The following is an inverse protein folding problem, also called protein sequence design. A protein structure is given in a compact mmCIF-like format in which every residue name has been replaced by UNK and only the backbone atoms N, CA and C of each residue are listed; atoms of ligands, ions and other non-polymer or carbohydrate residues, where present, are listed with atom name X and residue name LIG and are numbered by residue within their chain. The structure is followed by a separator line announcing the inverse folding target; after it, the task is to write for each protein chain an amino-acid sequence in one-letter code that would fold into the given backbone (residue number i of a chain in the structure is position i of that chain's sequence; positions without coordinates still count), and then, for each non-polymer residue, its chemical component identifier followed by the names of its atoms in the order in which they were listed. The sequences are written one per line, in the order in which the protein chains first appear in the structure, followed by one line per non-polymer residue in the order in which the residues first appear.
data_IF_526452588625
#
_entry.id   IF_526452588625
#
_cell.length_a   1.000
_cell.length_b   1.000
_cell.length_c   1.000
_cell.angle_alpha   90.00
_cell.angle_beta   90.00
_cell.angle_gamma   90.00
#
_symmetry.space_group_name_H-M   'P 1'
#
loop_
_entity.id
_entity.type
_entity.pdbx_description
1 polymer ?
#
# COMPACT_ATOMS: atom_id res chain seq x y z
N UNK A 1 -17.38 -2.01 -13.72
CA UNK A 1 -16.27 -0.62 -13.03
C UNK A 1 -14.84 -1.00 -12.96
N UNK A 2 -14.43 0.06 -14.03
CA UNK A 2 -13.15 -0.30 -14.12
C UNK A 2 -12.51 1.15 -13.62
N UNK A 3 -11.19 0.30 -12.32
CA UNK A 3 -11.20 0.82 -11.41
C UNK A 3 -9.36 1.34 -12.38
N UNK A 4 -9.20 1.94 -13.38
CA UNK A 4 -8.01 2.13 -14.04
C UNK A 4 -7.05 3.09 -13.74
N UNK A 5 -7.71 4.64 -13.60
CA UNK A 5 -7.21 5.77 -13.20
C UNK A 5 -7.40 5.91 -11.69
N UNK A 6 -6.76 7.14 -11.14
CA UNK A 6 -6.62 7.94 -10.03
C UNK A 6 -8.23 8.71 -9.37
N UNK A 7 -8.49 9.40 -10.90
CA UNK A 7 -10.45 9.99 -10.90
C UNK A 7 -11.62 8.67 -10.52
N UNK A 8 -11.56 7.84 -11.44
CA UNK A 8 -12.22 6.36 -10.63
C UNK A 8 -12.18 5.86 -9.86
N UNK A 9 -11.05 5.55 -8.89
CA UNK A 9 -10.73 5.37 -7.98
C UNK A 9 -10.56 6.02 -7.09
N UNK A 10 -10.68 7.53 -6.35
CA UNK A 10 -11.71 8.31 -5.97
C UNK A 10 -13.26 7.78 -6.00
N UNK A 11 -13.16 8.62 -7.23
CA UNK A 11 -15.00 8.39 -6.74
C UNK A 11 -15.62 6.84 -6.32
N UNK A 12 -14.59 5.63 -7.00
CA UNK A 12 -15.27 4.46 -5.70
C UNK A 12 -14.70 4.75 -4.67
N UNK A 13 -13.94 5.39 -4.05
CA UNK A 13 -13.78 5.30 -2.54
C UNK A 13 -15.18 5.64 -1.85
N UNK A 14 -15.53 7.13 -2.25
CA UNK A 14 -15.74 7.46 -1.77
C UNK A 14 -17.14 7.55 -2.11
N UNK A 15 -17.45 6.63 -2.62
CA UNK A 15 -19.03 5.77 -2.66
C UNK A 15 -19.04 4.97 -1.60
N UNK A 16 -18.18 4.42 -1.09
CA UNK A 16 -17.85 3.08 0.24
C UNK A 16 -17.28 3.58 1.42
N UNK A 17 -17.36 5.34 1.29
CA UNK A 17 -16.29 5.68 2.51
C UNK A 17 -17.69 6.16 3.33
N UNK A 18 -18.52 5.78 4.42
CA UNK A 18 -19.09 6.44 5.29
C UNK A 18 -19.02 7.85 5.93
N UNK A 19 -19.49 8.85 5.34
CA UNK A 19 -19.62 10.30 5.65
C UNK A 19 -19.27 9.87 7.15
N UNK A 20 -18.29 10.36 7.97
CA UNK A 20 -18.21 9.87 9.10
C UNK A 20 -18.26 11.62 9.78
N UNK A 21 -18.47 11.90 11.12
CA UNK A 21 -19.16 13.20 11.34
C UNK A 21 -17.24 14.01 11.60
N UNK A 22 -17.68 15.80 12.11
CA UNK A 22 -16.56 16.74 11.90
C UNK A 22 -15.69 16.03 12.94
N UNK A 23 -14.36 15.92 12.58
CA UNK A 23 -12.89 15.49 12.70
C UNK A 23 -12.50 14.42 12.44
N UNK A 24 -13.01 13.63 11.35
CA UNK A 24 -12.26 12.18 10.94
C UNK A 24 -11.83 12.57 9.38
N UNK A 25 -10.46 13.11 9.45
CA UNK A 25 -9.32 12.82 8.41
C UNK A 25 -9.10 11.45 8.46
N UNK A 26 -8.70 11.50 6.29
CA UNK A 26 -7.83 10.31 6.27
C UNK A 26 -6.82 10.85 5.74
N UNK A 27 -5.63 9.87 6.70
CA UNK A 27 -3.91 10.78 6.69
C UNK A 27 -3.66 9.70 5.24
N UNK A 28 -3.79 8.39 4.89
CA UNK A 28 -4.11 8.21 4.05
C UNK A 28 -4.68 6.88 3.54
N UNK A 29 -4.49 6.14 2.24
CA UNK A 29 -5.04 5.16 1.62
C UNK A 29 -4.00 4.04 0.60
N UNK A 30 -4.15 3.14 1.45
CA UNK A 30 -2.82 1.53 1.19
C UNK A 30 -3.74 0.96 0.68
N UNK A 31 -3.31 -0.12 -0.26
CA UNK A 31 -3.90 -0.13 -1.83
C UNK A 31 -2.64 -1.48 -1.97
N UNK A 32 -3.40 -2.38 -1.63
CA UNK A 32 -3.52 -3.85 -1.86
C UNK A 32 -3.43 -5.03 -2.99
N UNK A 33 -2.68 -5.09 -3.92
CA UNK A 33 -2.35 -6.70 -4.35
C UNK A 33 -1.68 -8.10 -3.76
N UNK A 34 -3.28 -8.59 -3.80
CA UNK A 34 -2.80 -10.21 -2.76
C UNK A 34 -2.17 -10.44 -3.98
N UNK A 35 -1.25 -11.60 -3.62
CA UNK A 35 -0.37 -12.72 -4.62
C UNK A 35 -1.18 -13.62 -5.14
N UNK A 36 -1.04 -14.22 -6.77
CA UNK A 36 -2.38 -14.83 -7.05
C UNK A 36 -1.17 -15.45 -8.58
N UNK A 37 -1.52 -16.55 -9.27
CA UNK A 37 -1.01 -16.59 -10.29
C UNK A 37 0.47 -16.82 -10.85
N UNK A 38 1.07 -16.51 -9.34
CA UNK A 38 2.94 -16.59 -10.02
C UNK A 38 3.44 -15.45 -9.57
N UNK A 39 2.48 -14.20 -9.18
CA UNK A 39 3.25 -12.88 -8.91
C UNK A 39 3.06 -12.80 -7.03
N UNK A 40 4.44 -11.95 -6.84
CA UNK A 40 4.47 -11.81 -5.42
C UNK A 40 3.90 -10.85 -4.46
N UNK A 41 2.71 -10.13 -5.30
CA UNK A 41 1.86 -9.31 -5.30
C UNK A 41 2.31 -7.87 -5.06
N UNK A 42 1.48 -7.04 -5.32
CA UNK A 42 2.07 -5.14 -4.80
C UNK A 42 1.46 -4.61 -3.59
N UNK A 43 1.83 -3.33 -2.73
CA UNK A 43 1.29 -2.56 -2.06
C UNK A 43 1.85 -1.48 -2.37
N UNK A 44 0.66 -0.16 -2.24
CA UNK A 44 1.14 0.91 -2.84
C UNK A 44 0.11 1.92 -1.90
N UNK A 45 0.42 3.38 -1.77
CA UNK A 45 -0.19 4.28 -0.80
C UNK A 45 -0.26 5.57 -1.17
N UNK A 46 -1.41 5.97 -1.04
CA UNK A 46 -1.78 7.46 -1.61
C UNK A 46 -1.38 8.40 0.22
N UNK A 47 -0.46 9.09 0.21
CA UNK A 47 -0.61 9.82 1.13
C UNK A 47 -1.36 11.19 1.01
N UNK A 48 -2.57 11.07 1.98
CA UNK A 48 -3.40 13.04 2.08
C UNK A 48 -4.20 11.92 1.27
N UNK A 49 -5.22 12.73 0.40
CA UNK A 49 -6.60 12.50 -0.51
C UNK A 49 -5.93 11.95 -1.74
N UNK A 50 -6.76 10.92 -2.24
CA UNK A 50 -6.82 10.17 -3.53
C UNK A 50 -6.52 11.38 -4.72
N UNK A 51 -6.08 12.01 -4.97
CA UNK A 51 -5.38 12.95 -5.98
C UNK A 51 -4.48 12.48 -6.50
N UNK A 52 -4.27 12.76 -7.94
CA UNK A 52 -2.94 12.68 -8.91
C UNK A 52 -1.83 13.67 -8.27
N UNK A 53 -2.01 14.47 -7.53
CA UNK A 53 -0.80 15.33 -7.04
C UNK A 53 -0.61 14.83 -5.95
N UNK A 54 -1.17 14.19 -5.04
CA UNK A 54 -0.73 13.28 -3.57
C UNK A 54 0.34 12.67 -3.95
N UNK A 55 1.31 12.64 -2.91
CA UNK A 55 2.25 11.78 -2.62
C UNK A 55 1.86 9.89 -2.72
N UNK A 56 2.33 9.53 -4.22
CA UNK A 56 1.94 8.05 -4.39
C UNK A 56 3.43 7.36 -3.48
N UNK A 57 3.12 6.33 -2.85
CA UNK A 57 4.36 5.54 -2.47
C UNK A 57 3.91 4.33 -3.23
N UNK A 58 4.76 4.40 -3.96
CA UNK A 58 5.41 2.89 -4.96
C UNK A 58 6.68 2.15 -5.05
N UNK A 59 6.70 1.40 -4.83
CA UNK A 59 8.12 0.88 -4.92
C UNK A 59 8.58 -0.54 -6.14
N UNK A 60 9.33 -0.08 -7.21
CA UNK A 60 9.29 -1.28 -8.16
C UNK A 60 10.94 -1.14 -8.33
N UNK A 61 11.03 -2.29 -8.71
CA UNK A 61 12.55 -2.76 -9.39
C UNK A 61 12.60 -2.11 -10.75
N UNK A 62 14.06 -1.14 -10.97
CA UNK A 62 13.96 -1.50 -12.61
C UNK A 62 14.78 -2.37 -13.17
N UNK A 63 13.96 -3.12 -14.34
CA UNK A 63 14.83 -4.34 -14.75
C UNK A 63 13.50 -4.52 -15.60
N UNK A 64 13.87 -4.81 -16.90
CA UNK A 64 13.40 -5.38 -18.37
C UNK A 64 12.49 -6.80 -17.85
N UNK A 65 13.61 -7.69 -16.98
CA UNK A 65 13.38 -8.77 -16.96
C UNK A 65 12.27 -9.37 -16.00
N UNK A 66 10.92 -10.04 -16.15
CA UNK A 66 9.94 -10.39 -15.49
C UNK A 66 10.27 -11.30 -14.23
N UNK A 67 11.73 -11.71 -14.06
CA UNK A 67 11.91 -12.70 -13.27
C UNK A 67 12.77 -12.43 -12.13
N UNK A 68 12.44 -11.13 -11.13
CA UNK A 68 12.93 -10.86 -9.96
C UNK A 68 13.60 -12.08 -8.90
N UNK A 69 14.28 -12.51 -9.32
CA UNK A 69 15.12 -13.80 -8.44
C UNK A 69 15.90 -13.21 -7.55
N UNK A 70 16.18 -13.57 -6.43
CA UNK A 70 17.09 -13.30 -5.32
C UNK A 70 18.24 -12.38 -5.65
N UNK A 71 18.29 -11.42 -5.51
CA UNK A 71 19.22 -9.92 -6.04
C UNK A 71 18.66 -8.93 -5.61
N UNK A 72 19.77 -7.53 -5.55
CA UNK A 72 19.83 -6.45 -5.44
C UNK A 72 20.04 -5.30 -6.62
N UNK A 73 18.41 -4.69 -7.11
CA UNK A 73 18.16 -3.85 -8.26
C UNK A 73 18.45 -2.70 -8.12
N UNK A 74 18.69 -1.61 -8.90
CA UNK A 74 17.63 -0.39 -8.76
C UNK A 74 16.63 -0.07 -8.85
N UNK A 75 15.91 0.62 -7.90
CA UNK A 75 14.28 0.70 -7.69
C UNK A 75 13.52 1.91 -8.55
N UNK A 76 12.59 1.72 -8.82
CA UNK A 76 12.17 2.72 -9.84
C UNK A 76 11.33 3.18 -8.82
N UNK A 77 11.14 4.57 -8.98
CA UNK A 77 10.45 5.24 -8.00
C UNK A 77 10.50 6.57 -8.26
N UNK A 78 8.84 7.16 -7.95
CA UNK A 78 8.21 8.56 -8.79
C UNK A 78 8.26 9.44 -7.29
N UNK A 79 8.93 10.28 -7.41
CA UNK A 79 9.48 10.96 -5.72
C UNK A 79 8.64 12.42 -5.80
N UNK A 80 7.78 12.66 -6.85
CA UNK A 80 7.10 13.60 -7.17
C UNK A 80 6.49 13.59 -8.28
N UNK A 81 5.15 13.26 -8.97
CA UNK A 81 4.35 13.40 -9.95
C UNK A 81 4.54 12.97 -11.11
N UNK A 82 6.15 13.59 -11.47
CA UNK A 82 6.28 13.58 -12.55
C UNK A 82 7.33 12.86 -13.59
N UNK A 83 6.95 11.86 -12.94
CA UNK A 83 8.20 10.40 -13.74
C UNK A 83 6.65 9.13 -13.88
N UNK A 84 6.38 9.07 -15.23
CA UNK A 84 5.23 8.01 -15.39
C UNK A 84 5.73 6.43 -15.14
N UNK A 85 6.29 6.58 -14.29
CA UNK A 85 6.93 4.94 -13.69
C UNK A 85 6.26 4.52 -12.79
N UNK A 86 5.91 4.79 -11.70
CA UNK A 86 5.19 4.60 -10.25
C UNK A 86 4.30 5.65 -9.94
N UNK A 87 3.29 5.55 -10.87
CA UNK A 87 1.72 6.16 -10.12
C UNK A 87 0.58 4.49 -10.04
N UNK A 88 -0.56 5.22 -9.64
CA UNK A 88 -1.36 4.20 -9.42
C UNK A 88 -2.06 3.73 -10.93
N UNK A 89 -2.06 4.48 -11.48
CA UNK A 89 -2.33 3.52 -13.20
C UNK A 89 -1.02 2.50 -13.44
N UNK A 90 -0.16 3.11 -13.37
CA UNK A 90 1.15 2.09 -13.74
C UNK A 90 1.08 0.77 -12.48
N UNK A 91 0.70 0.99 -11.52
CA UNK A 91 0.43 0.02 -10.90
C UNK A 91 -0.24 -1.09 -10.90
N UNK A 92 -1.63 -0.58 -11.13
CA UNK A 92 -3.16 -1.17 -11.75
C UNK A 92 -2.74 -1.85 -13.04
N UNK A 93 -1.84 -1.35 -14.61
CA UNK A 93 -2.25 -1.48 -15.44
C UNK A 93 -0.79 -3.10 -15.35
N UNK A 94 0.19 -2.65 -14.50
CA UNK A 94 1.14 -3.47 -14.12
C UNK A 94 0.67 -5.05 -13.68
N UNK A 95 -0.20 -4.71 -12.31
CA UNK A 95 -0.98 -6.05 -11.88
C UNK A 95 -2.52 -6.57 -13.08
N UNK A 96 -2.63 -5.88 -13.78
CA UNK A 96 -3.42 -6.35 -14.95
C UNK A 96 -5.06 -6.41 -14.01
N UNK A 97 -4.93 -5.37 -12.89
CA UNK A 97 -6.04 -5.18 -12.18
C UNK A 97 -6.22 -4.29 -11.35
N UNK A 98 -7.06 -3.74 -10.80
CA UNK A 98 -7.71 -2.69 -9.45
C UNK A 98 -6.91 -3.53 -8.23
N UNK A 99 -6.89 -3.22 -7.00
CA UNK A 99 -6.49 -3.56 -5.75
C UNK A 99 -7.45 -4.46 -5.10
N UNK A 100 -6.92 -5.62 -4.72
CA UNK A 100 -8.00 -6.39 -4.09
C UNK A 100 -8.78 -6.11 -3.18
N UNK A 101 -7.90 -5.29 -2.31
CA UNK A 101 -8.65 -4.78 -0.53
C UNK A 101 -7.93 -3.06 -0.88
N UNK A 102 -8.66 -2.14 0.03
CA UNK A 102 -7.93 -0.56 0.28
C UNK A 102 -8.16 -0.12 1.84
N UNK A 103 -7.59 0.12 2.32
CA UNK A 103 -7.67 0.63 3.75
C UNK A 103 -7.49 2.66 3.82
N UNK A 104 -8.78 2.70 4.00
CA UNK A 104 -8.53 4.31 4.35
C UNK A 104 -8.21 4.62 5.56
N UNK A 105 -6.55 4.88 6.14
CA UNK A 105 -5.90 5.24 7.46
C UNK A 105 -6.57 6.40 8.28
N UNK A 106 -6.98 6.77 9.28
CA UNK A 106 -7.27 7.81 10.00
C UNK A 106 -6.14 8.32 10.81
N UNK A 107 -6.40 9.91 11.13
CA UNK A 107 -5.83 10.22 12.40
C UNK A 107 -4.03 9.83 12.66
N UNK A 108 -3.04 9.71 10.87
CA UNK A 108 -2.09 9.51 11.34
C UNK A 108 -1.31 10.89 11.62
N UNK A 109 -0.06 10.80 11.27
CA UNK A 109 0.70 11.93 11.41
C UNK A 109 1.19 11.78 9.66
N UNK A 110 0.70 12.86 9.00
CA UNK A 110 0.76 12.94 7.49
C UNK A 110 2.14 13.70 7.24
N UNK A 111 2.28 14.68 8.03
CA UNK A 111 3.57 15.61 7.74
C UNK A 111 5.34 14.34 8.15
N UNK A 112 4.58 13.68 8.90
CA UNK A 112 6.13 12.41 9.51
C UNK A 112 6.01 11.38 8.24
N UNK A 113 4.53 11.31 7.62
CA UNK A 113 4.58 10.35 6.79
C UNK A 113 5.38 10.87 4.95
N UNK A 114 5.07 12.07 4.77
CA UNK A 114 5.76 12.93 3.47
C UNK A 114 7.48 12.96 3.67
N UNK A 115 7.55 13.53 4.99
CA UNK A 115 9.06 13.69 5.48
C UNK A 115 9.47 11.84 5.17
N UNK A 116 9.36 11.04 5.56
CA UNK A 116 9.30 9.64 5.53
C UNK A 116 9.63 9.06 4.04
N UNK A 117 8.62 9.65 3.16
CA UNK A 117 8.66 9.00 2.07
C UNK A 117 9.72 10.11 1.24
N UNK A 118 9.96 11.22 1.64
CA UNK A 118 10.89 12.25 1.16
C UNK A 118 12.34 11.29 1.14
N UNK A 119 12.46 11.17 2.41
CA UNK A 119 13.70 10.64 3.26
C UNK A 119 14.44 9.46 2.07
N UNK A 120 13.24 8.61 1.61
CA UNK A 120 13.34 7.18 1.30
C UNK A 120 13.74 7.49 -0.42
N UNK A 121 12.94 8.83 -0.77
CA UNK A 121 13.23 8.91 -2.26
C UNK A 121 14.65 9.58 -2.65
N UNK A 122 14.70 10.70 -1.63
CA UNK A 122 16.25 11.03 -2.12
C UNK A 122 17.32 10.56 -1.29
N UNK A 123 17.41 8.84 -0.84
CA UNK A 123 18.31 9.04 0.41
C UNK A 123 20.00 8.55 -0.98
N UNK A 124 21.14 9.59 -0.50
CA UNK A 124 22.05 9.31 -0.89
C UNK A 124 22.85 7.43 -1.24
N UNK A 125 23.35 7.89 -2.23
CA UNK A 125 24.00 5.85 -2.97
C UNK A 125 22.49 5.64 -3.66
N UNK A 126 21.90 6.48 -3.72
CA UNK A 126 20.81 5.26 -4.49
C UNK A 126 19.76 4.59 -3.72
N UNK A 127 18.29 4.53 -4.46
CA UNK A 127 17.52 3.56 -3.70
C UNK A 127 17.97 2.30 -4.22
N UNK A 128 17.39 1.09 -3.63
CA UNK A 128 17.70 0.00 -4.21
C UNK A 128 16.13 -1.09 -4.00
N UNK A 129 16.02 -1.52 -4.51
CA UNK A 129 14.99 -2.99 -4.37
C UNK A 129 15.45 -4.34 -4.17
N UNK A 130 14.65 -5.12 -3.14
CA UNK A 130 14.81 -6.47 -2.71
C UNK A 130 13.19 -7.20 -2.87
N UNK A 131 13.54 -8.35 -3.58
CA UNK A 131 12.07 -8.78 -3.38
C UNK A 131 11.97 -9.48 -1.42
N UNK A 132 12.82 -9.69 -0.80
CA UNK A 132 13.36 -9.61 0.86
C UNK A 132 13.67 -8.48 0.97
N UNK A 133 12.96 -8.05 2.48
CA UNK A 133 13.19 -7.22 2.95
C UNK A 133 13.74 -5.05 2.46
N UNK A 134 13.50 -5.28 1.40
CA UNK A 134 13.24 -4.03 0.32
C UNK A 134 12.97 -4.06 -0.58
N UNK A 135 11.38 -4.26 -0.81
CA UNK A 135 10.25 -4.62 -1.43
C UNK A 135 8.92 -2.92 -1.12
N UNK A 136 8.16 -3.09 -1.69
CA UNK A 136 6.85 -2.66 -1.81
C UNK A 136 6.51 -1.89 -0.48
N UNK A 137 5.72 -3.53 -0.07
CA UNK A 137 5.56 -3.83 1.71
C UNK A 137 6.09 -3.73 2.76
N UNK A 138 7.46 -3.63 2.29
CA UNK A 138 8.59 -2.73 3.52
C UNK A 138 8.13 -0.97 3.38
N UNK A 139 8.30 -0.48 2.55
CA UNK A 139 8.27 0.85 1.83
C UNK A 139 7.11 1.58 2.73
N UNK A 140 5.81 1.10 2.14
CA UNK A 140 4.53 1.41 2.60
C UNK A 140 4.56 1.08 3.91
N UNK A 141 5.04 0.34 4.53
CA UNK A 141 5.02 0.11 6.09
C UNK A 141 5.80 0.90 7.06
N UNK A 142 7.45 1.06 6.35
CA UNK A 142 8.24 2.18 6.72
C UNK A 142 7.51 3.44 7.10
N UNK A 143 6.52 3.75 6.26
CA UNK A 143 6.20 5.33 5.85
C UNK A 143 4.39 5.06 7.05
N UNK A 144 3.75 4.21 6.89
CA UNK A 144 2.77 4.14 8.09
C UNK A 144 3.75 3.65 9.52
N UNK A 145 4.55 3.56 9.17
CA UNK A 145 5.48 3.15 10.81
C UNK A 145 5.59 5.25 11.31
N UNK A 146 5.98 6.25 10.26
CA UNK A 146 6.13 7.72 10.45
C UNK A 146 4.96 8.18 10.63
N UNK A 147 3.93 7.36 10.70
CA UNK A 147 2.62 8.03 10.47
C UNK A 147 2.00 7.72 11.87
N UNK A 148 2.48 7.01 12.90
CA UNK A 148 2.18 6.19 13.89
C UNK A 148 2.75 7.10 14.85
N UNK A 149 3.82 8.24 14.73
CA UNK A 149 4.90 8.29 15.89
C UNK A 149 4.32 8.64 16.75
N UNK A 150 3.08 9.07 17.02
CA UNK A 150 2.58 9.41 18.37
C UNK A 150 1.42 8.53 18.92
N UNK A 151 1.37 7.57 18.48
CA UNK A 151 0.33 6.45 18.41
C UNK A 151 0.83 5.21 19.46
N UNK A 152 -0.11 5.21 20.50
CA UNK A 152 0.43 3.95 21.55
C UNK A 152 0.27 2.48 20.33
N UNK A 153 -0.59 2.86 19.52
CA UNK A 153 -0.56 1.29 18.31
C UNK A 153 0.65 0.84 17.72
N UNK A 154 1.72 2.01 17.76
CA UNK A 154 2.72 1.85 16.65
C UNK A 154 3.42 0.83 16.66
N UNK A 155 4.04 0.22 18.23
CA UNK A 155 4.82 -0.74 18.14
C UNK A 155 4.05 -2.09 17.86
N UNK A 156 2.47 -2.18 17.97
CA UNK A 156 1.95 -3.95 17.49
C UNK A 156 2.10 -3.66 16.17
N UNK A 157 1.20 -2.50 15.93
CA UNK A 157 0.89 -2.41 13.94
C UNK A 157 2.52 -2.94 13.25
N UNK A 158 3.75 -1.99 13.75
CA UNK A 158 4.81 -2.14 12.88
C UNK A 158 5.17 -3.69 13.60
N UNK A 159 5.19 -4.50 14.73
CA UNK A 159 5.46 -6.11 14.89
C UNK A 159 4.72 -6.40 14.24
N UNK A 160 3.22 -6.87 13.27
CA UNK A 160 2.52 -7.41 12.45
C UNK A 160 3.33 -7.03 11.01
N UNK A 161 3.98 -6.08 10.50
CA UNK A 161 4.85 -5.74 9.36
C UNK A 161 5.81 -6.13 9.32
N UNK A 162 7.26 -6.32 10.25
CA UNK A 162 8.49 -6.50 10.53
C UNK A 162 8.66 -7.59 11.22
N UNK A 163 7.68 -8.34 12.24
CA UNK A 163 8.00 -9.62 13.04
C UNK A 163 9.19 -10.26 12.67
N UNK A 164 10.05 -10.16 12.96
CA UNK A 164 11.50 -11.15 12.97
C UNK A 164 12.37 -11.53 11.58
N UNK A 165 12.54 -12.27 11.37
CA UNK A 165 13.14 -13.01 10.17
C UNK A 165 12.37 -12.66 8.90
N UNK A 166 11.35 -12.87 9.13
CA UNK A 166 10.18 -12.76 7.89
C UNK A 166 10.08 -11.90 6.72
N UNK A 167 9.81 -12.04 5.98
CA UNK A 167 10.13 -10.96 4.92
C UNK A 167 8.48 -10.24 5.26
N UNK A 168 8.73 -8.83 4.83
CA UNK A 168 7.29 -7.93 4.50
C UNK A 168 6.80 -8.11 3.68
N UNK A 169 5.21 -8.43 3.44
CA UNK A 169 4.91 -8.84 2.46
C UNK A 169 3.34 -7.53 2.44
N UNK A 170 2.72 -7.89 1.18
CA UNK A 170 1.43 -6.85 0.85
C UNK A 170 0.49 -7.72 2.20
N UNK A 171 0.39 -8.89 2.62
CA UNK A 171 -0.62 -9.65 3.29
C UNK A 171 0.19 -9.01 4.70
N UNK A 172 0.78 -9.04 5.21
CA UNK A 172 1.10 -8.57 6.43
C UNK A 172 0.73 -7.11 6.71
N UNK A 173 0.91 -5.90 5.70
CA UNK A 173 0.51 -4.93 5.54
C UNK A 173 -0.76 -4.89 6.08
N UNK A 174 -1.97 -5.76 4.69
CA UNK A 174 -2.97 -5.78 4.98
C UNK A 174 -3.51 -6.16 6.87
N UNK A 175 -2.63 -7.25 7.23
CA UNK A 175 -2.48 -7.18 8.82
C UNK A 175 -2.57 -6.34 9.89
N UNK A 176 -1.58 -5.30 9.59
CA UNK A 176 -1.55 -4.85 10.49
C UNK A 176 -2.57 -3.20 10.16
N UNK A 177 -3.01 -3.26 8.81
CA UNK A 177 -4.44 -2.32 9.05
C UNK A 177 -5.80 -2.61 9.09
N UNK A 178 -6.01 -4.24 8.90
CA UNK A 178 -6.91 -4.82 10.08
C UNK A 178 -6.49 -4.73 11.11
N UNK A 179 -5.51 -4.47 11.87
CA UNK A 179 -5.30 -4.31 13.49
C UNK A 179 -6.02 -2.86 13.40
N UNK A 180 -5.67 -2.12 12.96
CA UNK A 180 -6.20 -0.37 12.97
C UNK A 180 -7.23 -0.22 12.70
N UNK A 181 -7.96 -1.29 11.47
CA UNK A 181 -9.42 -0.52 11.70
C UNK A 181 -10.19 -1.39 13.05
N UNK A 182 -9.70 -2.16 13.23
CA UNK A 182 -9.72 -2.83 14.82
C UNK A 182 -10.54 -2.01 16.09
N UNK A 183 -9.61 -0.90 15.79
CA UNK A 183 -9.21 0.38 16.46
C UNK A 183 -9.39 1.53 16.06
N UNK A 184 -10.66 1.40 15.05
CA UNK A 184 -11.28 2.54 14.74
C UNK A 184 -10.14 3.53 13.99
N UNK A 185 -9.04 3.14 13.68
CA UNK A 185 -8.01 4.36 13.01
C UNK A 185 -7.89 3.82 11.13
N UNK A 186 -8.49 2.58 10.98
CA UNK A 186 -8.74 2.89 9.76
C UNK A 186 -9.97 2.30 8.69
N UNK A 187 -10.65 2.22 7.89
CA UNK A 187 -11.50 1.36 7.04
C UNK A 187 -10.86 0.69 6.15
N UNK A 188 -11.68 -0.73 5.79
CA UNK A 188 -11.77 -1.56 4.80
C UNK A 188 -12.83 -1.66 3.66
N UNK A 189 -12.02 -1.28 2.30
CA UNK A 189 -13.02 -1.00 1.54
C UNK A 189 -12.29 -2.68 0.48
N UNK A 190 -13.38 -3.24 0.31
CA UNK A 190 -12.79 -5.28 -0.42
C UNK A 190 -13.55 -4.73 -1.68
N UNK A 191 -12.15 -5.16 -2.38
CA UNK A 191 -12.92 -5.19 -4.14
C UNK A 191 -12.77 -6.37 -4.65
N UNK A 192 -14.20 -6.83 -4.73
CA UNK A 192 -14.58 -8.63 -4.87
C UNK A 192 -13.92 -9.06 -6.01
N UNK A 193 -13.00 -8.39 -6.92
CA UNK A 193 -12.79 -8.79 -8.34
C UNK A 193 -12.40 -10.21 -8.48
N UNK A 194 -11.83 -10.72 -7.23
CA UNK A 194 -10.48 -11.66 -6.88
C UNK A 194 -11.56 -13.09 -6.86
N UNK A 195 -12.92 -12.66 -5.42
CA UNK A 195 -13.48 -13.80 -4.78
C UNK A 195 -14.72 -14.19 -5.50
N UNK A 196 -15.05 -13.91 -6.90
CA UNK A 196 -15.98 -14.32 -7.56
C UNK A 196 -15.68 -15.29 -8.32
N UNK A 197 -14.14 -15.71 -8.31
CA UNK A 197 -13.41 -16.79 -8.70
C UNK A 197 -12.87 -18.08 -7.74
N UNK A 198 -13.18 -17.55 -6.71
CA UNK A 198 -12.66 -18.84 -5.67
C UNK A 198 -13.69 -19.48 -5.08
N UNK A 199 -13.17 -20.72 -4.93
CA UNK A 199 -13.83 -21.33 -4.35
C UNK A 199 -14.11 -21.52 -2.74
N UNK A 200 -15.44 -21.80 -2.15
CA UNK A 200 -16.03 -21.17 -1.16
C UNK A 200 -14.90 -21.39 -0.09
N UNK A 201 -14.17 -22.31 0.34
CA UNK A 201 -13.22 -22.68 1.08
C UNK A 201 -11.57 -21.37 0.99
N UNK A 202 -11.67 -21.07 -0.08
CA UNK A 202 -10.63 -19.98 0.02
C UNK A 202 -11.07 -18.63 0.55
N UNK A 203 -12.40 -18.37 0.36
CA UNK A 203 -12.45 -17.17 0.77
C UNK A 203 -13.13 -17.06 2.09
N UNK A 204 -13.19 -18.04 2.92
CA UNK A 204 -13.20 -18.23 4.36
C UNK A 204 -12.18 -18.13 5.11
N UNK A 205 -10.57 -18.86 3.87
CA UNK A 205 -9.34 -18.59 5.10
C UNK A 205 -9.05 -17.43 4.61
N UNK A 206 -9.39 -16.16 3.47
CA UNK A 206 -8.80 -15.00 3.58
C UNK A 206 -9.62 -14.04 4.25
N UNK A 207 -10.60 -14.76 5.41
CA UNK A 207 -11.14 -13.36 6.05
C UNK A 207 -10.41 -13.79 7.94
N UNK A 208 -9.64 -14.54 8.02
CA UNK A 208 -8.76 -14.65 9.25
C UNK A 208 -7.57 -14.02 9.18
#
# INVERSE_FOLDING_TARGET
MELKDVASLRDFVRTRTPTRGTGTCYSAWVLIWYPDGGNVGHASMFIGDILETSPYVSWWPQTEDKKIMFGKYPSRIACMGNTSSTTYRSDARTEGNPPDVIYGLMNLDESAMKTAWYDICHKAGGSSFRTVGKNCANIVGRVINAGLIASPLRARAFGYMQGGFLPCTPKRVGVACNYLRDKDLAIKISLHTKSLNLNPFKRLLRLR
#
